data_IF_273724656045
#
_entry.id   IF_273724656045
#
_cell.length_a   1.000
_cell.length_b   1.000
_cell.length_c   1.000
_cell.angle_alpha   90.00
_cell.angle_beta   90.00
_cell.angle_gamma   90.00
#
_symmetry.space_group_name_H-M   'P 1'
#
loop_
_entity.id
_entity.type
_entity.pdbx_description
1 polymer ?
#
# COMPACT_ATOMS: atom_id res chain seq x y z
N UNK A 1 18.41 -13.33 -6.89
CA UNK A 1 17.16 -12.73 -6.58
C UNK A 1 16.09 -13.46 -5.96
N UNK A 2 15.75 -13.20 -4.91
CA UNK A 2 14.13 -13.62 -4.95
C UNK A 2 13.37 -14.02 -5.74
N UNK A 3 13.07 -15.86 -5.50
CA UNK A 3 11.64 -15.71 -6.45
C UNK A 3 10.64 -15.88 -6.03
N UNK A 4 9.46 -15.60 -6.09
CA UNK A 4 8.07 -15.91 -5.70
C UNK A 4 7.97 -15.07 -4.52
N UNK A 5 8.41 -13.67 -4.04
CA UNK A 5 8.20 -13.17 -3.41
C UNK A 5 7.89 -12.04 -3.33
N UNK A 6 6.81 -11.38 -2.99
CA UNK A 6 6.03 -10.12 -2.80
C UNK A 6 6.85 -9.47 -1.70
N UNK A 7 7.38 -8.09 -2.10
CA UNK A 7 8.54 -7.07 -1.26
C UNK A 7 7.56 -6.01 -1.26
N UNK A 8 7.81 -5.58 0.30
CA UNK A 8 7.11 -4.41 1.31
C UNK A 8 8.74 -3.94 1.98
N UNK A 9 8.26 -2.81 1.66
CA UNK A 9 9.55 -1.46 1.82
C UNK A 9 9.07 -0.43 2.31
N UNK A 10 9.98 0.09 3.83
CA UNK A 10 9.63 1.81 4.06
C UNK A 10 11.61 2.31 3.37
N UNK A 11 11.23 3.04 3.17
CA UNK A 11 12.01 4.33 2.95
C UNK A 11 12.83 5.48 3.60
N UNK A 12 13.37 5.69 4.64
CA UNK A 12 13.25 7.43 4.46
C UNK A 12 13.71 8.56 3.90
N UNK A 13 13.33 9.25 3.70
CA UNK A 13 13.47 10.28 2.64
C UNK A 13 13.51 12.05 3.29
N UNK A 14 14.75 12.39 3.76
CA UNK A 14 14.63 13.30 4.58
C UNK A 14 14.17 12.99 5.72
N UNK A 15 12.80 14.10 5.69
CA UNK A 15 12.08 13.98 7.26
C UNK A 15 10.50 13.48 7.04
N UNK A 16 10.55 12.23 5.99
CA UNK A 16 8.93 11.68 5.72
C UNK A 16 9.77 10.60 4.83
N UNK A 17 8.65 9.28 4.72
CA UNK A 17 8.71 8.27 4.72
C UNK A 17 7.89 7.61 2.99
N UNK A 18 8.65 6.32 2.59
CA UNK A 18 7.77 6.08 1.23
C UNK A 18 7.91 4.85 1.79
N UNK A 19 6.48 4.30 1.42
CA UNK A 19 6.22 3.26 1.70
C UNK A 19 6.06 2.30 -0.05
N UNK A 20 6.91 0.90 -0.56
CA UNK A 20 6.74 0.47 -1.57
C UNK A 20 6.45 -0.90 -1.27
N UNK A 21 5.74 -1.48 -2.60
CA UNK A 21 5.33 -2.31 -2.65
C UNK A 21 5.75 -3.34 -4.01
N UNK A 22 6.22 -4.06 -4.56
CA UNK A 22 6.14 -5.00 -6.00
C UNK A 22 6.11 -6.18 -5.57
N UNK A 23 4.90 -6.85 -6.70
CA UNK A 23 4.69 -8.15 -6.90
C UNK A 23 4.90 -9.10 -8.31
N UNK A 24 6.29 -8.23 -9.04
CA UNK A 24 7.05 -8.69 -10.24
C UNK A 24 7.63 -9.79 -9.95
N UNK A 25 7.86 -9.58 -8.68
CA UNK A 25 9.11 -10.91 -8.24
C UNK A 25 8.55 -11.92 -7.93
N UNK A 26 6.65 -11.80 -7.56
CA UNK A 26 6.03 -13.04 -7.56
C UNK A 26 5.94 -14.31 -8.07
N UNK A 27 6.25 -13.99 -9.09
CA UNK A 27 6.25 -15.28 -10.06
C UNK A 27 4.72 -15.25 -10.92
N UNK A 28 4.84 -15.55 -12.13
CA UNK A 28 3.02 -16.00 -12.64
C UNK A 28 2.50 -16.82 -12.11
N UNK A 29 2.84 -17.87 -11.06
CA UNK A 29 1.86 -18.06 -10.32
C UNK A 29 1.32 -17.32 -9.28
N UNK A 30 0.95 -16.43 -8.92
CA UNK A 30 1.20 -15.28 -7.75
C UNK A 30 0.17 -14.38 -8.58
N UNK A 31 -1.34 -14.53 -8.38
CA UNK A 31 -2.18 -13.31 -8.72
C UNK A 31 -2.58 -12.63 -7.88
N UNK A 32 -2.31 -11.34 -7.79
CA UNK A 32 -3.09 -10.57 -6.87
C UNK A 32 -4.39 -10.38 -7.62
N UNK A 33 -5.84 -10.72 -7.03
CA UNK A 33 -6.79 -10.27 -7.55
C UNK A 33 -7.23 -9.04 -7.92
N UNK A 34 -8.15 -8.96 -8.90
CA UNK A 34 -8.86 -7.61 -9.03
C UNK A 34 -9.18 -6.98 -8.38
N UNK A 35 -9.87 -7.12 -7.32
CA UNK A 35 -10.47 -6.94 -5.84
C UNK A 35 -9.44 -6.14 -5.21
N UNK A 36 -8.15 -7.19 -4.73
CA UNK A 36 -7.50 -6.41 -4.02
C UNK A 36 -6.47 -5.73 -4.29
N UNK A 37 -6.36 -5.55 -5.71
CA UNK A 37 -5.68 -4.02 -6.40
C UNK A 37 -6.98 -3.04 -6.02
N UNK A 38 -8.01 -3.66 -6.48
CA UNK A 38 -8.84 -2.19 -6.11
C UNK A 38 -9.38 -1.79 -5.01
N UNK A 39 -9.11 -2.98 -3.55
CA UNK A 39 -9.28 -1.86 -2.30
C UNK A 39 -7.65 -1.38 -2.06
N UNK A 40 -6.48 -1.86 -2.68
CA UNK A 40 -5.16 -1.08 -2.15
C UNK A 40 -5.78 0.34 -3.35
N UNK A 41 -5.91 0.51 -4.31
CA UNK A 41 -6.07 1.64 -5.46
C UNK A 41 -7.15 2.68 -4.53
N UNK A 42 -8.30 2.57 -3.75
CA UNK A 42 -8.94 2.67 -3.09
C UNK A 42 -8.81 3.43 -1.85
N UNK A 43 -7.69 2.91 -0.99
CA UNK A 43 -7.13 2.77 0.27
C UNK A 43 -5.95 4.29 0.06
N UNK A 44 -4.99 3.80 -1.17
CA UNK A 44 -4.08 5.02 -1.83
C UNK A 44 -4.79 6.28 -1.99
N UNK A 45 -5.97 5.93 -2.65
CA UNK A 45 -6.43 7.45 -3.50
C UNK A 45 -7.04 8.23 -1.49
N UNK A 46 -7.55 7.83 -0.67
CA UNK A 46 -8.05 8.16 0.09
C UNK A 46 -7.03 8.99 1.28
N UNK A 47 -5.67 7.91 1.42
CA UNK A 47 -4.51 9.12 2.06
C UNK A 47 -4.30 10.07 1.02
N UNK A 48 -3.97 10.04 -0.38
CA UNK A 48 -3.68 11.30 -0.96
C UNK A 48 -4.86 12.58 -0.64
N UNK A 49 -6.26 12.02 -0.69
CA UNK A 49 -7.53 13.01 -0.32
C UNK A 49 -7.04 13.91 1.12
N UNK A 50 -6.41 13.04 2.22
CA UNK A 50 -6.28 13.21 3.73
C UNK A 50 -5.05 13.93 3.98
N UNK A 51 -3.91 13.88 2.55
CA UNK A 51 -2.94 14.35 2.47
C UNK A 51 -1.80 13.53 3.51
N UNK A 52 -2.24 12.24 3.40
CA UNK A 52 -1.34 11.45 4.27
C UNK A 52 -0.21 10.88 3.61
N UNK A 53 -0.85 10.94 2.07
CA UNK A 53 0.53 10.75 1.01
C UNK A 53 0.75 11.77 0.00
N UNK A 54 1.46 11.81 -0.51
CA UNK A 54 1.97 13.00 -1.62
C UNK A 54 1.24 12.45 -2.58
N UNK A 55 0.77 13.42 -3.86
CA UNK A 55 0.00 13.31 -4.94
C UNK A 55 0.74 12.34 -5.99
N UNK A 56 1.56 12.51 -5.97
CA UNK A 56 2.85 11.22 -6.59
C UNK A 56 2.36 9.47 -6.44
N UNK A 57 1.72 9.77 -5.52
CA UNK A 57 1.40 8.36 -5.06
C UNK A 57 1.35 7.32 -6.47
N UNK A 58 1.90 6.24 -6.79
CA UNK A 58 1.73 5.42 -8.06
C UNK A 58 1.09 4.20 -7.43
N UNK A 59 -0.29 3.68 -8.40
CA UNK A 59 -0.87 2.57 -8.21
C UNK A 59 -0.83 1.70 -9.39
N UNK A 60 0.24 1.44 -9.61
CA UNK A 60 0.09 0.40 -10.70
C UNK A 60 -0.65 -1.42 -10.37
N UNK A 61 -0.88 -2.02 -11.36
CA UNK A 61 -1.26 -3.09 -11.19
C UNK A 61 -0.46 -4.27 -10.33
N UNK A 62 0.82 -4.04 -10.17
CA UNK A 62 2.20 -5.03 -9.69
C UNK A 62 2.45 -3.90 -8.90
N UNK A 63 2.97 -2.84 -8.73
CA UNK A 63 3.58 -1.75 -8.51
C UNK A 63 3.10 -0.44 -7.64
N UNK A 64 3.29 -0.27 -6.45
CA UNK A 64 2.79 0.24 -5.63
C UNK A 64 3.45 1.46 -4.16
N UNK A 65 3.48 2.73 -4.69
CA UNK A 65 4.32 3.75 -4.29
C UNK A 65 3.58 4.49 -3.44
N UNK A 66 3.69 5.29 -2.09
CA UNK A 66 3.14 6.21 -1.72
C UNK A 66 4.30 7.09 -0.86
N UNK A 67 4.34 8.67 -1.15
CA UNK A 67 5.62 9.25 -0.51
C UNK A 67 5.12 10.39 0.18
N UNK A 68 6.33 10.52 1.37
CA UNK A 68 5.59 11.50 2.23
C UNK A 68 4.50 11.18 3.33
N UNK A 69 4.94 9.99 3.41
CA UNK A 69 4.42 9.45 4.72
C UNK A 69 5.26 10.12 5.99
N UNK A 70 4.21 10.75 6.93
CA UNK A 70 4.85 12.22 7.78
C UNK A 70 5.63 11.11 9.02
N UNK A 71 5.70 9.45 9.42
CA UNK A 71 6.72 8.79 10.71
C UNK A 71 6.85 7.64 9.91
N UNK A 72 7.94 7.24 10.79
CA UNK A 72 8.13 5.76 10.20
C UNK A 72 6.84 4.95 10.87
N UNK A 73 6.55 5.34 12.32
CA UNK A 73 5.29 4.67 12.49
C UNK A 73 4.35 3.68 11.76
N UNK A 74 4.10 4.70 11.11
CA UNK A 74 3.11 5.28 10.27
C UNK A 74 3.22 4.48 8.56
N UNK A 75 4.53 4.53 8.46
CA UNK A 75 5.17 3.98 7.34
C UNK A 75 5.15 2.44 7.41
N UNK A 76 5.32 1.88 8.63
CA UNK A 76 5.60 0.45 8.88
C UNK A 76 4.13 0.15 9.13
N UNK A 77 3.14 0.63 9.59
CA UNK A 77 1.81 0.25 9.81
C UNK A 77 0.96 0.30 8.18
N UNK A 78 1.51 0.82 7.70
CA UNK A 78 0.75 0.97 5.71
C UNK A 78 1.42 0.13 5.28
N UNK A 79 2.90 0.04 5.56
CA UNK A 79 3.69 -1.30 5.09
C UNK A 79 2.97 -2.94 5.13
N UNK A 80 3.13 -2.80 6.41
CA UNK A 80 2.24 -4.27 7.33
C UNK A 80 0.81 -4.69 6.20
N UNK A 81 -0.13 -3.41 6.57
CA UNK A 81 -0.87 -3.43 5.92
C UNK A 81 -1.57 -3.97 4.44
N UNK A 82 -0.59 -3.51 3.68
CA UNK A 82 -0.05 -3.46 2.42
C UNK A 82 0.42 -4.90 2.06
N UNK A 83 1.60 -5.58 2.92
CA UNK A 83 1.75 -6.65 2.95
C UNK A 83 0.49 -7.61 3.16
N UNK A 84 -0.62 -7.90 3.98
CA UNK A 84 -1.53 -8.16 4.47
C UNK A 84 -2.51 -8.17 3.20
N UNK A 85 -2.61 -7.21 2.66
CA UNK A 85 -3.97 -7.42 1.84
C UNK A 85 -3.35 -8.26 0.53
N UNK A 86 -2.16 -7.80 0.08
CA UNK A 86 -1.27 -8.86 -0.92
C UNK A 86 -1.34 -10.37 -0.90
N UNK A 87 -1.49 -10.61 0.68
CA UNK A 87 -1.91 -12.16 0.86
C UNK A 87 -3.53 -12.27 1.31
N UNK A 88 -4.28 -11.53 0.22
CA UNK A 88 -5.79 -11.33 0.50
C UNK A 88 -6.62 -10.77 1.62
N UNK A 89 -5.64 -10.73 2.76
CA UNK A 89 -6.24 -10.04 4.05
C UNK A 89 -6.20 -8.76 3.82
N UNK A 90 -7.54 -8.15 3.68
CA UNK A 90 -8.23 -6.57 3.49
C UNK A 90 -8.65 -6.08 4.90
N UNK A 91 -8.43 -7.04 6.15
CA UNK A 91 -8.52 -6.49 7.39
C UNK A 91 -7.89 -5.27 7.84
N UNK A 92 -6.37 -5.68 7.67
CA UNK A 92 -5.64 -4.50 8.20
C UNK A 92 -5.51 -3.28 7.41
N UNK A 93 -5.82 -3.28 5.96
CA UNK A 93 -5.71 -2.39 5.32
C UNK A 93 -6.80 -1.29 5.94
N UNK A 94 -8.59 -1.98 5.62
CA UNK A 94 -9.56 -1.07 6.32
C UNK A 94 -9.34 -0.65 7.45
N UNK A 95 -8.61 -1.32 8.74
CA UNK A 95 -8.25 -0.64 9.43
C UNK A 95 -7.27 0.47 9.79
N UNK A 96 -6.25 0.53 8.60
CA UNK A 96 -5.00 1.49 8.92
C UNK A 96 -6.13 2.51 8.26
N UNK A 97 -6.97 2.38 7.12
CA UNK A 97 -7.19 3.84 6.15
C UNK A 97 -8.88 3.18 6.10
N UNK A 98 -9.86 3.77 6.83
CA UNK A 98 -11.00 3.29 6.88
C UNK A 98 -11.86 3.95 5.82
N UNK A 99 -12.77 3.24 5.08
CA UNK A 99 -13.70 3.47 4.29
C UNK A 99 -14.19 5.21 4.95
N UNK A 100 -14.23 6.35 3.57
CA UNK A 100 -14.90 7.33 3.95
C UNK A 100 -15.92 7.32 4.72
N UNK A 101 -16.87 7.47 5.90
CA UNK A 101 -17.48 7.27 6.82
C UNK A 101 -18.60 7.96 5.78
N UNK A 102 -19.83 7.37 5.09
CA UNK A 102 -21.01 7.52 4.57
C UNK A 102 -21.29 8.68 5.92
N UNK A 103 -21.55 9.64 5.80
CA UNK A 103 -22.33 11.02 6.25
C UNK A 103 -23.35 10.67 6.13
N UNK A 104 -24.40 9.93 7.45
CA UNK A 104 -25.66 9.94 7.24
C UNK A 104 -26.40 10.66 8.08
#
# INVERSE_FOLDING_TARGET
MAHNAVFVAIEAEGQHWTVKADTLTAGSGRRVTDAVNDAIRSAILRLVDAREVDFGAYTGPVYFMMHGVRDEERARELAAALHAALHEDLEPLSRAVPPASSLR
#
